data_IF_722341022777
#
_entry.id   IF_722341022777
#
_cell.length_a   1.000
_cell.length_b   1.000
_cell.length_c   1.000
_cell.angle_alpha   90.00
_cell.angle_beta   90.00
_cell.angle_gamma   90.00
#
_symmetry.space_group_name_H-M   'P 1'
#
loop_
_entity.id
_entity.type
_entity.pdbx_description
1 polymer ?
#
# COMPACT_ATOMS: atom_id res chain seq x y z
N UNK A 1 -11.27 12.38 -10.46
CA UNK A 1 -11.08 11.04 -9.41
C UNK A 1 -9.56 10.59 -8.89
N UNK A 2 -9.92 10.13 -8.14
CA UNK A 2 -7.80 9.59 -7.63
C UNK A 2 -7.62 8.42 -8.09
N UNK A 3 -6.30 8.00 -8.45
CA UNK A 3 -5.88 6.56 -8.39
C UNK A 3 -5.81 6.00 -7.41
N UNK A 4 -6.31 6.64 -6.17
CA UNK A 4 -5.66 5.58 -5.09
C UNK A 4 -7.08 5.04 -4.43
N UNK A 5 -8.27 5.14 -4.80
CA UNK A 5 -9.46 4.55 -4.42
C UNK A 5 -9.42 3.31 -5.87
N UNK A 6 -8.63 3.01 -6.90
CA UNK A 6 -8.43 1.35 -7.24
C UNK A 6 -7.17 0.58 -7.42
N UNK A 7 -6.67 0.68 -5.72
CA UNK A 7 -5.85 -0.03 -5.20
C UNK A 7 -6.23 -1.84 -4.98
N UNK A 8 -5.22 -2.82 -5.26
CA UNK A 8 -5.47 -4.22 -5.11
C UNK A 8 -5.80 -4.14 -3.68
N UNK A 9 -7.04 -5.05 -3.43
CA UNK A 9 -7.55 -5.30 -2.39
C UNK A 9 -7.68 -6.60 -1.79
N UNK A 10 -7.93 -7.31 -0.73
CA UNK A 10 -8.16 -9.07 0.07
C UNK A 10 -9.59 -8.34 0.24
N UNK A 11 -11.01 -9.51 -0.30
CA UNK A 11 -11.45 -9.69 -0.17
C UNK A 11 -12.78 -9.03 1.59
N UNK A 12 -11.43 -9.53 2.48
CA UNK A 12 -11.71 -8.57 3.65
C UNK A 12 -10.90 -7.66 3.76
N UNK A 13 -11.21 -6.54 5.04
CA UNK A 13 -10.22 -5.34 4.90
C UNK A 13 -11.13 -4.69 5.84
N UNK A 14 -10.11 -4.00 6.91
CA UNK A 14 -10.34 -3.42 8.10
C UNK A 14 -9.62 -2.33 7.81
N UNK A 15 -10.12 -1.04 8.47
CA UNK A 15 -9.05 0.39 8.15
C UNK A 15 -9.25 1.01 9.46
N UNK A 16 -8.40 1.33 10.31
CA UNK A 16 -7.67 2.11 11.49
C UNK A 16 -6.57 3.16 11.24
N UNK A 17 -6.80 4.30 12.05
CA UNK A 17 -5.63 5.19 12.35
C UNK A 17 -5.27 4.97 13.57
N UNK A 18 -3.43 4.51 13.90
CA UNK A 18 -2.87 4.15 15.22
C UNK A 18 -2.71 5.30 16.08
N UNK A 19 -2.90 6.17 15.29
CA UNK A 19 -2.37 7.39 15.58
C UNK A 19 -3.79 8.15 16.95
N UNK A 20 -4.78 8.00 16.22
CA UNK A 20 -5.97 8.51 16.65
C UNK A 20 -6.14 7.82 17.10
N UNK A 21 -6.31 6.47 17.53
CA UNK A 21 -6.84 5.04 18.01
C UNK A 21 -8.18 4.63 17.44
N UNK A 22 -8.79 5.21 15.92
CA UNK A 22 -10.11 5.34 15.66
C UNK A 22 -9.94 4.00 14.66
N UNK A 23 -11.55 3.50 14.80
CA UNK A 23 -11.79 2.86 13.36
C UNK A 23 -12.15 3.42 12.39
N UNK A 24 -12.10 3.69 11.09
CA UNK A 24 -12.08 4.26 9.89
C UNK A 24 -12.97 3.20 8.82
N UNK A 25 -14.17 3.73 8.37
CA UNK A 25 -14.92 3.21 7.06
C UNK A 25 -13.92 3.77 5.40
N UNK A 26 -14.43 2.74 4.60
CA UNK A 26 -13.63 3.17 3.45
C UNK A 26 -13.99 3.99 2.95
N UNK A 27 -15.08 4.89 2.57
CA UNK A 27 -15.33 6.12 2.21
C UNK A 27 -14.63 6.93 2.80
N UNK A 28 -14.51 6.91 4.15
CA UNK A 28 -13.13 7.95 5.01
C UNK A 28 -11.57 7.96 4.35
N UNK A 29 -11.23 6.90 3.62
CA UNK A 29 -9.55 6.32 3.48
C UNK A 29 -9.47 6.35 1.93
N UNK A 30 -10.63 5.81 1.39
CA UNK A 30 -10.13 5.21 -0.08
C UNK A 30 -9.60 6.41 -0.97
N UNK A 31 -9.78 7.64 -1.34
CA UNK A 31 -8.91 8.76 -1.92
C UNK A 31 -7.59 8.69 -1.60
N UNK A 32 -7.22 8.53 -0.52
CA UNK A 32 -6.08 9.37 0.04
C UNK A 32 -5.26 7.77 1.14
N UNK A 33 -5.99 7.14 1.64
CA UNK A 33 -5.56 6.11 2.55
C UNK A 33 -4.59 6.32 3.94
N UNK A 34 -5.06 7.42 4.29
CA UNK A 34 -4.74 8.29 5.04
C UNK A 34 -5.78 8.91 6.16
N UNK A 35 -5.51 8.93 7.17
CA UNK A 35 -6.58 9.34 8.31
C UNK A 35 -6.91 10.81 7.64
N UNK A 36 -8.82 11.32 7.74
CA UNK A 36 -8.87 12.43 7.87
C UNK A 36 -8.83 13.09 8.59
N UNK A 37 -8.75 12.88 9.93
CA UNK A 37 -8.28 13.81 11.15
C UNK A 37 -6.73 14.33 11.46
N UNK A 38 -5.68 13.64 10.95
CA UNK A 38 -4.11 13.64 11.53
C UNK A 38 -3.76 12.97 10.12
N UNK A 39 -4.17 12.81 9.25
CA UNK A 39 -3.22 12.51 7.62
C UNK A 39 -2.09 11.87 7.60
N UNK A 40 -2.16 10.57 8.73
CA UNK A 40 -1.29 9.83 8.79
C UNK A 40 -2.07 8.90 7.85
N UNK A 41 -0.64 7.91 7.88
CA UNK A 41 -1.59 6.45 6.80
C UNK A 41 -1.92 5.48 7.74
N UNK A 42 -3.32 4.92 6.84
CA UNK A 42 -4.19 3.92 7.44
C UNK A 42 -3.52 3.00 7.80
N UNK A 43 -3.87 2.20 8.98
CA UNK A 43 -3.73 0.85 8.74
C UNK A 43 -4.89 -0.04 8.55
N UNK A 44 -3.85 -0.86 6.89
CA UNK A 44 -5.31 -1.88 6.66
C UNK A 44 -4.76 -3.00 7.42
N UNK A 45 -6.00 -3.94 7.79
CA UNK A 45 -6.00 -5.22 8.19
C UNK A 45 -6.60 -5.61 6.97
N UNK A 46 -6.03 -7.03 6.31
CA UNK A 46 -6.48 -7.91 5.43
C UNK A 46 -6.64 -8.83 5.74
N UNK A 47 -7.64 -9.94 4.96
CA UNK A 47 -7.33 -11.13 5.08
C UNK A 47 -8.12 -11.77 3.97
N UNK A 48 -8.06 -13.05 3.89
CA UNK A 48 -8.13 -13.68 2.04
C UNK A 48 -8.16 -15.24 2.99
N UNK A 49 -9.77 -15.43 2.87
CA UNK A 49 -10.05 -16.20 3.60
C UNK A 49 -9.82 -18.04 3.24
N UNK A 50 -9.61 -17.63 1.30
CA UNK A 50 -9.23 -19.04 0.81
C UNK A 50 -7.70 -19.41 1.06
N UNK A 51 -6.63 -18.35 1.13
CA UNK A 51 -5.48 -18.79 1.41
C UNK A 51 -5.32 -18.71 3.01
N UNK A 52 -6.21 -18.16 3.58
CA UNK A 52 -5.78 -17.52 5.09
C UNK A 52 -5.09 -16.81 4.83
N UNK A 53 -4.23 -15.84 4.35
CA UNK A 53 -3.46 -15.36 4.36
C UNK A 53 -3.98 -13.66 4.90
N UNK A 54 -3.30 -12.99 5.95
CA UNK A 54 -3.73 -11.95 6.89
C UNK A 54 -2.55 -11.22 7.33
N UNK A 55 -2.45 -9.71 6.86
CA UNK A 55 -1.60 -8.98 6.21
C UNK A 55 -1.87 -7.56 7.20
N UNK A 56 -0.76 -6.86 7.43
CA UNK A 56 -1.47 -5.30 7.91
C UNK A 56 -0.14 -4.76 6.89
N UNK A 57 -1.36 -3.63 6.07
CA UNK A 57 -0.60 -2.73 5.25
C UNK A 57 -0.96 -1.17 5.28
N UNK A 58 -0.24 -0.09 4.78
CA UNK A 58 -0.34 0.74 4.39
C UNK A 58 -0.27 1.13 2.86
N UNK A 59 -0.78 2.23 2.64
CA UNK A 59 -1.05 2.33 1.01
C UNK A 59 -0.82 3.41 0.76
N UNK A 60 0.57 3.59 0.21
CA UNK A 60 1.63 4.98 0.07
C UNK A 60 0.98 5.39 -1.65
N UNK A 61 1.00 6.86 -2.48
CA UNK A 61 1.28 6.95 -3.95
C UNK A 61 2.54 6.47 -3.88
N UNK A 62 2.37 6.15 -5.54
CA UNK A 62 4.04 5.67 -6.32
C UNK A 62 5.08 6.54 -6.10
N UNK A 63 4.72 8.27 -5.55
CA UNK A 63 5.37 9.23 -5.32
C UNK A 63 6.25 9.42 -3.57
N UNK A 64 5.33 8.06 -2.98
CA UNK A 64 5.99 8.60 -1.29
C UNK A 64 6.82 7.21 -1.24
N UNK A 65 7.02 6.07 -2.36
CA UNK A 65 7.82 5.17 -2.08
C UNK A 65 9.36 5.47 -1.59
N UNK A 66 9.59 5.09 -0.08
CA UNK A 66 11.39 5.20 -0.08
C UNK A 66 12.30 4.02 0.19
N UNK A 67 13.27 3.69 0.07
CA UNK A 67 14.01 3.07 -0.19
C UNK A 67 13.68 2.43 1.45
N UNK A 68 13.92 0.75 1.27
CA UNK A 68 13.58 0.03 3.10
C UNK A 68 12.13 -0.10 3.06
N UNK A 69 11.47 0.28 2.18
CA UNK A 69 9.65 0.02 2.11
C UNK A 69 9.51 -1.23 1.35
N UNK A 70 8.30 -2.29 2.21
CA UNK A 70 8.27 -3.31 1.98
C UNK A 70 6.74 -3.33 1.01
N UNK A 71 6.92 -3.88 -0.31
CA UNK A 71 5.61 -3.92 -1.04
C UNK A 71 5.23 -4.76 -1.97
N UNK A 72 3.97 -4.88 -1.75
CA UNK A 72 3.27 -6.45 -3.12
C UNK A 72 2.91 -5.57 -4.21
N UNK A 73 3.21 -6.54 -5.07
CA UNK A 73 2.65 -5.67 -6.53
C UNK A 73 1.35 -6.10 -6.74
N UNK A 74 0.95 -5.81 -8.09
CA UNK A 74 -0.53 -5.37 -8.26
C UNK A 74 -0.77 -7.12 -8.50
N UNK A 75 -2.19 -7.47 -7.51
CA UNK A 75 -2.79 -8.98 -7.86
C UNK A 75 -1.59 -9.54 -6.70
N UNK A 76 -1.04 -9.52 -6.41
CA UNK A 76 -0.04 -10.70 -5.66
C UNK A 76 -0.04 -10.08 -3.76
N UNK A 77 -1.27 -9.83 -3.22
CA UNK A 77 -1.53 -9.48 -1.60
C UNK A 77 -1.03 -10.90 -1.16
N UNK A 78 -1.41 -11.83 -1.85
CA UNK A 78 -1.02 -13.32 -1.30
C UNK A 78 0.24 -13.74 -1.09
N UNK A 79 0.95 -13.52 -1.89
CA UNK A 79 2.00 -13.34 -1.68
C UNK A 79 3.14 -12.73 -0.98
N UNK A 80 4.74 -12.89 -1.30
CA UNK A 80 5.56 -12.72 -1.03
C UNK A 80 5.78 -10.60 -1.49
N UNK A 81 6.55 -10.11 -0.44
CA UNK A 81 6.61 -8.87 -0.70
C UNK A 81 8.04 -8.54 -1.48
N UNK A 82 8.43 -7.48 -1.59
CA UNK A 82 9.33 -7.13 -2.33
C UNK A 82 10.44 -6.01 -1.64
N UNK A 83 11.25 -6.15 -0.77
CA UNK A 83 12.65 -4.92 -0.69
C UNK A 83 12.33 -3.82 -1.43
N UNK A 84 12.66 -2.67 -1.36
CA UNK A 84 12.16 -1.85 -1.70
C UNK A 84 14.14 -1.15 -1.88
N UNK A 85 14.83 -1.00 -3.34
CA UNK A 85 16.05 -0.95 -2.90
C UNK A 85 16.52 0.84 -3.12
N UNK A 86 15.42 1.20 -3.85
CA UNK A 86 15.96 2.94 -4.23
C UNK A 86 14.25 3.49 -5.14
N UNK A 87 14.17 4.57 -5.66
CA UNK A 87 13.58 4.72 -6.65
C UNK A 87 13.93 5.66 -6.92
N UNK A 88 13.95 6.18 -8.21
CA UNK A 88 14.36 7.07 -9.74
C UNK A 88 13.04 7.80 -10.73
N UNK A 89 13.13 8.85 -11.32
CA UNK A 89 12.01 9.43 -12.08
C UNK A 89 12.24 8.71 -13.41
N UNK A 90 11.69 8.43 -14.12
CA UNK A 90 11.75 7.76 -15.34
C UNK A 90 10.29 8.22 -15.99
N UNK A 91 10.71 9.40 -16.85
CA UNK A 91 9.94 10.41 -17.59
C UNK A 91 8.51 10.40 -16.97
N UNK A 92 7.46 10.38 -17.24
CA UNK A 92 6.34 10.64 -15.93
C UNK A 92 6.15 9.69 -15.03
N UNK A 93 6.55 8.74 -14.94
CA UNK A 93 6.75 7.49 -13.93
C UNK A 93 7.58 7.47 -12.60
N UNK A 94 7.33 6.86 -11.37
CA UNK A 94 8.48 6.27 -10.85
C UNK A 94 9.17 4.87 -10.69
N UNK A 95 10.33 4.77 -10.67
CA UNK A 95 10.35 3.51 -11.15
C UNK A 95 11.44 3.21 -9.77
N UNK A 96 10.59 2.04 -8.97
CA UNK A 96 11.11 1.54 -7.90
C UNK A 96 11.91 -0.06 -8.25
N UNK A 97 13.40 0.55 -7.85
CA UNK A 97 14.24 -0.78 -7.74
C UNK A 97 13.68 -2.00 -6.69
N UNK A 98 13.58 -2.85 -7.20
CA UNK A 98 13.12 -3.94 -6.01
C UNK A 98 13.92 -5.63 -5.62
N UNK A 99 14.28 -5.82 -4.85
CA UNK A 99 15.40 -6.54 -4.77
C UNK A 99 14.51 -8.14 -5.01
N UNK A 100 15.63 -8.37 -5.99
CA UNK A 100 14.94 -10.03 -6.39
C UNK A 100 13.89 -9.93 -7.73
N UNK A 101 13.61 -8.95 -7.78
CA UNK A 101 12.91 -8.64 -9.12
C UNK A 101 13.36 -7.52 -10.26
N UNK A 102 13.99 -6.88 -9.79
CA UNK A 102 14.18 -5.88 -10.65
C UNK A 102 13.59 -4.25 -10.63
N UNK A 103 13.23 -3.53 -11.85
CA UNK A 103 12.51 -2.29 -11.82
C UNK A 103 10.71 -2.47 -11.65
N UNK A 104 10.36 -1.86 -11.23
CA UNK A 104 8.91 -1.31 -11.16
C UNK A 104 8.62 -0.35 -11.29
N UNK A 105 7.62 0.24 -12.59
CA UNK A 105 7.29 1.63 -12.84
C UNK A 105 5.83 1.97 -11.92
N UNK A 106 5.41 2.79 -11.66
CA UNK A 106 4.42 3.60 -11.15
C UNK A 106 4.61 4.64 -11.34
N UNK A 107 2.95 5.54 -11.69
CA UNK A 107 1.99 6.57 -11.77
C UNK A 107 2.56 7.21 -10.24
N UNK A 108 3.09 8.46 -10.43
CA UNK A 108 3.10 9.10 -8.83
C UNK A 108 2.10 8.99 -7.90
N UNK A 109 0.65 8.94 -8.70
CA UNK A 109 -0.41 8.87 -7.76
C UNK A 109 -1.12 7.72 -7.82
N UNK A 110 -0.28 6.63 -8.28
CA UNK A 110 -0.92 5.56 -7.88
C UNK A 110 -0.85 4.55 -6.59
N UNK A 111 -1.93 3.88 -6.48
CA UNK A 111 -1.68 3.36 -5.16
C UNK A 111 -0.51 1.83 -4.82
N UNK A 112 0.02 1.75 -3.88
CA UNK A 112 1.46 0.77 -3.76
C UNK A 112 1.07 0.33 -2.35
N UNK A 113 0.37 -1.07 -2.20
CA UNK A 113 0.23 -1.98 -0.99
C UNK A 113 1.59 -1.77 -0.84
N UNK A 114 2.09 -1.89 0.96
CA UNK A 114 3.17 -1.39 1.44
C UNK A 114 3.03 -2.15 3.08
N UNK A 115 3.63 -3.29 2.94
CA UNK A 115 3.78 -4.19 4.20
C UNK A 115 4.10 -3.66 5.33
N UNK A 116 3.64 -3.79 6.44
CA UNK A 116 4.27 -2.73 7.74
C UNK A 116 4.05 -3.80 8.95
N UNK A 117 3.54 -4.58 8.87
CA UNK A 117 3.40 -5.60 9.96
C UNK A 117 3.77 -7.26 9.40
N UNK A 118 3.83 -8.08 10.86
CA UNK A 118 4.06 -9.51 10.11
C UNK A 118 2.61 -9.90 10.85
N UNK A 119 2.18 -10.23 9.43
CA UNK A 119 0.63 -10.94 9.75
C UNK A 119 0.28 -12.49 10.11
#
# INVERSE_FOLDING_TARGET
>A
MSRMSGVNRLPVEKYSCPNCETGLDDDQVRHSWRCPECNDYVHVWAHDPDTDTKITLIRKRGDEIEEGDLIHLPGQLTKDCYWVLGTSQVKDKVGIGLKGYGQFKVLPDEPVNCRIGGG
#
